data_IF_256752850986
#
_entry.id   IF_256752850986
#
_cell.length_a   1.000
_cell.length_b   1.000
_cell.length_c   1.000
_cell.angle_alpha   90.00
_cell.angle_beta   90.00
_cell.angle_gamma   90.00
#
_symmetry.space_group_name_H-M   'P 1'
#
loop_
_entity.id
_entity.type
_entity.pdbx_description
1 polymer ?
#
# COMPACT_ATOMS: atom_id res chain seq x y z
N UNK A 1 18.69 9.68 9.81
CA UNK A 1 18.27 9.50 10.46
C UNK A 1 18.53 9.88 10.84
N UNK A 2 18.75 9.37 11.08
CA UNK A 2 18.79 9.31 11.57
C UNK A 2 18.75 9.41 11.83
N UNK A 3 18.38 9.59 12.06
CA UNK A 3 18.12 9.24 12.78
C UNK A 3 18.02 8.68 13.00
N UNK A 4 17.80 8.33 13.49
CA UNK A 4 17.40 8.14 13.49
C UNK A 4 17.63 7.01 13.28
N UNK A 5 17.04 6.71 14.05
CA UNK A 5 17.12 6.33 13.80
C UNK A 5 16.08 5.53 13.44
N UNK A 6 16.39 5.42 14.20
CA UNK A 6 15.61 4.74 14.01
C UNK A 6 14.20 4.38 13.65
N UNK A 7 14.53 4.34 14.09
CA UNK A 7 13.43 3.65 13.15
C UNK A 7 12.66 3.64 12.99
N UNK A 8 12.41 3.37 13.32
CA UNK A 8 10.74 3.91 13.08
C UNK A 8 10.52 3.95 11.68
N UNK A 9 11.37 4.49 10.81
CA UNK A 9 10.82 3.98 9.27
C UNK A 9 10.24 2.56 9.26
N UNK A 10 10.58 1.75 10.33
CA UNK A 10 9.87 0.60 9.79
C UNK A 10 8.14 0.24 9.42
N UNK A 11 7.65 0.00 8.44
CA UNK A 11 6.48 0.00 8.71
C UNK A 11 5.61 -1.26 9.26
N UNK A 12 4.78 -1.02 9.90
CA UNK A 12 4.14 -2.32 10.29
C UNK A 12 3.50 -2.94 9.15
N UNK A 13 3.44 -4.25 9.20
CA UNK A 13 2.83 -5.46 8.64
C UNK A 13 1.17 -5.66 8.80
N UNK A 14 0.24 -5.38 8.72
CA UNK A 14 -0.97 -4.58 9.89
C UNK A 14 -2.27 -4.61 8.07
N UNK A 15 -2.72 -4.91 9.25
CA UNK A 15 -4.38 -4.13 7.82
C UNK A 15 -3.98 -2.85 7.74
N UNK A 16 -4.38 -2.15 6.17
CA UNK A 16 -4.57 -0.83 6.57
C UNK A 16 -5.74 0.03 5.77
N UNK A 17 -6.37 0.75 5.70
CA UNK A 17 -7.17 1.31 4.84
C UNK A 17 -6.67 1.42 3.58
N UNK A 18 -7.90 1.74 2.80
CA UNK A 18 -7.32 1.68 1.31
C UNK A 18 -6.71 3.36 1.08
N UNK A 19 -7.53 4.31 1.84
CA UNK A 19 -6.81 5.34 1.56
C UNK A 19 -6.01 5.95 2.98
N UNK A 20 -5.51 5.13 3.66
CA UNK A 20 -4.67 5.54 4.58
C UNK A 20 -3.26 4.88 4.07
N UNK A 21 -3.39 4.09 3.31
CA UNK A 21 -2.24 3.18 2.46
C UNK A 21 -1.85 4.35 2.02
N UNK A 22 -2.69 4.73 0.93
CA UNK A 22 -2.76 5.96 -0.33
C UNK A 22 -1.81 7.05 0.36
N UNK A 23 -2.18 7.69 1.21
CA UNK A 23 -1.67 8.53 1.99
C UNK A 23 -0.30 8.30 2.15
N UNK A 24 -0.10 7.06 2.70
CA UNK A 24 1.59 6.94 3.11
C UNK A 24 1.97 7.38 1.70
N UNK A 25 2.04 6.85 0.73
CA UNK A 25 2.71 6.70 -0.60
C UNK A 25 2.46 7.93 -1.14
N UNK A 26 0.91 8.72 -1.04
CA UNK A 26 0.94 9.99 -1.94
C UNK A 26 0.35 11.22 -0.58
N UNK A 27 1.43 11.38 -0.02
CA UNK A 27 0.81 12.61 1.36
C UNK A 27 0.09 13.55 0.98
N UNK A 28 0.79 14.40 0.20
CA UNK A 28 0.31 15.46 -0.58
C UNK A 28 -1.15 15.60 -1.14
N UNK A 29 -1.37 14.60 -1.72
CA UNK A 29 -2.89 14.12 -2.68
C UNK A 29 -3.96 14.27 -1.33
N UNK A 30 -5.15 14.60 -2.14
CA UNK A 30 -6.05 14.60 -1.45
C UNK A 30 -6.21 12.97 -1.34
N UNK A 31 -7.44 11.77 -0.29
CA UNK A 31 -7.26 10.59 -0.27
C UNK A 31 -7.98 10.26 -1.40
N UNK A 32 -9.26 11.30 -2.17
CA UNK A 32 -9.26 10.43 -3.57
C UNK A 32 -8.60 10.23 -4.43
N UNK A 33 -7.73 11.24 -4.40
CA UNK A 33 -6.32 11.19 -5.32
C UNK A 33 -5.71 10.31 -5.38
N UNK A 34 -5.22 10.38 -3.80
CA UNK A 34 -3.86 9.26 -3.52
C UNK A 34 -4.37 7.91 -4.20
N UNK A 35 -5.68 7.43 -3.37
CA UNK A 35 -6.23 6.25 -3.87
C UNK A 35 -6.29 5.94 -4.98
N UNK A 36 -6.72 6.98 -6.34
CA UNK A 36 -6.30 6.52 -7.42
C UNK A 36 -5.49 6.49 -7.48
N UNK A 37 -4.17 7.21 -7.47
CA UNK A 37 -2.46 6.57 -7.74
C UNK A 37 -2.18 5.43 -7.34
N UNK A 38 -2.87 5.09 -5.90
CA UNK A 38 -2.26 3.43 -5.59
C UNK A 38 -2.51 2.38 -6.72
N UNK A 39 -4.05 2.87 -6.84
CA UNK A 39 -4.79 1.79 -7.72
C UNK A 39 -3.77 1.59 -9.12
N UNK A 40 -3.79 2.50 -9.27
CA UNK A 40 -3.18 2.45 -10.97
C UNK A 40 -1.50 1.93 -10.93
N UNK A 41 -0.94 2.03 -9.86
CA UNK A 41 0.23 1.35 -9.53
C UNK A 41 0.35 -0.17 -9.26
N UNK A 42 -1.18 -0.10 -8.57
CA UNK A 42 -0.89 -1.48 -8.09
C UNK A 42 -1.11 -2.68 -9.62
N UNK A 43 -2.60 -1.61 -10.70
CA UNK A 43 -2.70 -2.36 -12.24
C UNK A 43 -1.37 -2.16 -12.80
N UNK A 44 -0.68 -1.50 -12.50
CA UNK A 44 0.46 -1.64 -13.40
C UNK A 44 1.31 -2.78 -12.91
N UNK A 45 1.77 -3.45 -11.70
CA UNK A 45 2.62 -4.33 -11.22
C UNK A 45 1.93 -5.64 -11.65
N UNK A 46 1.70 -5.95 -12.60
CA UNK A 46 0.94 -7.33 -12.99
C UNK A 46 1.27 -8.32 -11.96
N UNK A 47 2.78 -8.99 -11.35
CA UNK A 47 3.18 -9.61 -10.47
C UNK A 47 2.22 -9.58 -9.28
N UNK A 48 2.13 -8.36 -9.25
CA UNK A 48 1.81 -7.70 -7.49
C UNK A 48 0.27 -7.90 -7.76
N UNK A 49 -0.04 -7.56 -8.43
CA UNK A 49 -2.07 -7.46 -8.69
C UNK A 49 -2.02 -8.52 -8.94
N UNK A 50 -1.28 -9.63 -9.76
CA UNK A 50 -2.43 -11.13 -9.62
C UNK A 50 -2.13 -11.81 -7.94
N UNK A 51 -1.23 -11.31 -7.07
CA UNK A 51 -0.83 -12.13 -6.11
C UNK A 51 -1.81 -11.22 -5.00
N UNK A 52 -2.33 -10.34 -5.16
CA UNK A 52 -3.41 -9.43 -4.69
C UNK A 52 -4.74 -9.92 -4.99
N UNK A 53 -4.95 -10.24 -6.21
CA UNK A 53 -6.31 -10.59 -6.62
C UNK A 53 -6.27 -12.35 -5.83
N UNK A 54 -5.34 -13.40 -5.59
CA UNK A 54 -5.25 -14.45 -5.71
C UNK A 54 -5.39 -14.20 -4.41
N UNK A 55 -5.07 -13.24 -3.30
CA UNK A 55 -5.59 -13.26 -1.78
C UNK A 55 -6.78 -12.55 -1.55
N UNK A 56 -7.69 -12.63 -2.71
CA UNK A 56 -8.72 -11.94 -2.72
C UNK A 56 -9.31 -10.51 -2.24
N UNK A 57 -8.62 -9.88 -2.84
CA UNK A 57 -8.49 -8.55 -3.20
C UNK A 57 -9.36 -8.11 -4.50
N UNK A 58 -9.71 -7.20 -4.58
CA UNK A 58 -10.87 -6.78 -5.65
C UNK A 58 -10.74 -4.98 -5.05
N UNK A 59 -11.50 -4.38 -6.31
CA UNK A 59 -11.96 -2.77 -6.49
C UNK A 59 -12.91 -2.29 -5.31
N UNK A 60 -13.55 -3.45 -5.14
CA UNK A 60 -14.39 -2.75 -3.70
C UNK A 60 -13.89 -2.81 -2.82
N UNK A 61 -12.59 -3.47 -2.36
CA UNK A 61 -12.03 -3.81 -0.81
C UNK A 61 -11.89 -2.39 -0.79
N UNK A 62 -12.05 -2.03 0.94
CA UNK A 62 -11.63 -0.84 1.38
C UNK A 62 -10.88 -0.87 2.40
N UNK A 63 -9.75 -2.25 2.45
CA UNK A 63 -8.95 -2.20 3.20
C UNK A 63 -8.09 -2.89 2.23
N UNK A 64 -6.80 -3.44 3.03
CA UNK A 64 -5.99 -4.48 2.74
C UNK A 64 -5.67 -5.24 3.61
N UNK A 65 -5.44 -6.02 3.74
CA UNK A 65 -4.93 -7.40 4.53
C UNK A 65 -3.59 -7.02 4.79
N UNK A 66 -2.94 -7.84 6.24
CA UNK A 66 -1.50 -7.58 6.12
C UNK A 66 -0.93 -8.35 5.12
N UNK A 67 -1.49 -10.08 4.50
CA UNK A 67 -0.84 -10.21 3.78
C UNK A 67 -0.79 -9.21 2.40
N UNK A 68 -1.49 -8.58 2.03
CA UNK A 68 -1.42 -7.99 0.95
C UNK A 68 -0.90 -6.80 1.31
N UNK A 69 -0.71 -6.35 1.76
CA UNK A 69 0.11 -5.06 2.47
C UNK A 69 1.50 -5.62 2.50
N UNK A 70 2.13 -6.80 2.65
CA UNK A 70 3.75 -6.83 2.55
C UNK A 70 3.38 -7.32 0.95
N UNK A 71 2.76 -7.79 0.22
CA UNK A 71 3.15 -7.87 -0.95
C UNK A 71 2.86 -6.66 -1.62
N UNK A 72 2.50 -5.23 -1.44
CA UNK A 72 2.44 -4.37 -1.61
C UNK A 72 4.00 -3.61 -1.38
N UNK A 73 4.38 -3.82 0.02
CA UNK A 73 5.61 -3.39 0.48
C UNK A 73 6.83 -3.54 -0.05
N UNK A 74 6.80 -5.52 -0.71
CA UNK A 74 7.51 -5.71 -1.96
C UNK A 74 7.56 -5.34 -3.02
N UNK A 75 6.65 -5.06 -3.23
CA UNK A 75 6.98 -4.81 -4.95
C UNK A 75 6.85 -3.42 -5.39
N UNK A 76 6.31 -2.55 -4.47
CA UNK A 76 6.76 -1.31 -4.77
C UNK A 76 7.07 -0.34 -3.64
N UNK A 77 7.81 -0.94 -2.78
CA UNK A 77 8.72 -0.53 -1.20
C UNK A 77 7.47 -0.14 -0.49
N UNK A 78 8.19 0.38 0.77
CA UNK A 78 7.62 1.17 1.84
C UNK A 78 7.37 2.45 1.44
N UNK A 79 6.23 3.00 2.02
CA UNK A 79 6.15 4.44 1.84
C UNK A 79 6.97 5.64 2.66
#
# INVERSE_FOLDING_TARGET
TTHSTFNIKQMDIRSYGKQELALLYFPDSTPSVACAHLVRWLTRCKPLYDKLLKSGYNKWCKEFTPMQVSYIFFFLGEP
#
